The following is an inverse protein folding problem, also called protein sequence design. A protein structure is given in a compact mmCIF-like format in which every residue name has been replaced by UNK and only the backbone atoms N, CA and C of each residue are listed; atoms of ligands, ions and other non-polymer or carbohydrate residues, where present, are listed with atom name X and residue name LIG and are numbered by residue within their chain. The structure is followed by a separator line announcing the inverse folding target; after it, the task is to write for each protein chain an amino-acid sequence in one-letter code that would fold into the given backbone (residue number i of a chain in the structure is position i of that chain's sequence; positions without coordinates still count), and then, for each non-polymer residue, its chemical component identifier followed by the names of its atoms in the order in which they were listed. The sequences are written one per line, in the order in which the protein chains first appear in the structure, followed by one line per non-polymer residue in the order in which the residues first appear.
data_IF_822998928457
#
_entry.id   IF_822998928457
#
_cell.length_a   1.000
_cell.length_b   1.000
_cell.length_c   1.000
_cell.angle_alpha   90.00
_cell.angle_beta   90.00
_cell.angle_gamma   90.00
#
_symmetry.space_group_name_H-M   'P 1'
#
loop_
_entity.id
_entity.type
_entity.pdbx_description
1 polymer ?
#
# COMPACT_ATOMS: atom_id res chain seq x y z
N UNK A 1 -6.24 18.87 2.85
CA UNK A 1 -5.85 17.88 3.84
C UNK A 1 -4.28 17.91 5.14
N UNK A 2 -3.04 18.61 4.84
CA UNK A 2 -1.94 18.76 5.80
C UNK A 2 -2.04 19.91 6.92
N UNK A 3 -3.13 20.99 6.68
CA UNK A 3 -3.86 21.94 7.28
C UNK A 3 -4.59 21.12 8.35
N UNK A 4 -5.07 20.82 7.85
CA UNK A 4 -6.73 20.00 8.79
C UNK A 4 -5.55 18.72 9.71
N UNK A 5 -4.80 18.09 9.39
CA UNK A 5 -4.10 17.16 9.76
C UNK A 5 -2.95 17.76 11.26
N UNK A 6 -2.72 19.12 10.74
CA UNK A 6 -1.91 19.76 11.68
C UNK A 6 -2.68 20.25 12.30
N UNK A 7 -4.01 21.01 12.37
CA UNK A 7 -4.84 21.59 13.49
C UNK A 7 -5.51 19.99 14.45
N UNK A 8 -5.76 19.04 13.94
CA UNK A 8 -6.14 17.54 14.38
C UNK A 8 -5.18 17.30 15.98
N UNK A 9 -3.58 17.38 14.82
CA UNK A 9 -2.78 16.57 15.87
C UNK A 9 -2.52 17.58 16.82
N UNK A 10 -2.53 19.42 16.55
CA UNK A 10 -2.04 20.52 17.90
C UNK A 10 -3.39 20.36 18.36
N UNK A 11 -4.92 19.95 18.10
CA UNK A 11 -5.72 20.12 19.13
C UNK A 11 -6.21 19.01 20.27
N UNK A 12 -5.64 17.95 19.28
CA UNK A 12 -5.52 16.70 20.44
C UNK A 12 -3.84 16.25 21.39
N UNK A 13 -3.51 17.00 20.81
CA UNK A 13 -2.51 16.74 21.66
C UNK A 13 -1.59 18.21 22.29
N UNK A 14 -2.25 19.04 22.14
CA UNK A 14 -1.58 20.31 22.91
C UNK A 14 -2.09 20.14 24.39
N UNK A 15 -3.10 19.74 24.93
CA UNK A 15 -3.14 19.69 26.73
C UNK A 15 -3.46 18.19 26.92
N UNK A 16 -2.27 17.38 27.51
CA UNK A 16 -2.52 16.37 28.30
C UNK A 16 -3.55 16.21 29.42
N UNK A 17 -4.37 15.32 29.56
CA UNK A 17 -5.62 15.27 30.35
C UNK A 17 -5.38 15.53 32.18
N UNK A 18 -3.31 15.10 32.04
CA UNK A 18 -3.16 15.42 33.31
C UNK A 18 -2.40 16.89 33.71
N UNK A 19 -2.56 18.05 32.39
CA UNK A 19 -1.99 19.15 32.25
C UNK A 19 -2.74 20.41 33.19
N UNK A 20 -4.22 20.17 33.52
CA UNK A 20 -4.74 21.08 34.06
C UNK A 20 -4.70 21.18 35.57
N UNK A 21 -4.77 20.20 36.42
CA UNK A 21 -4.70 20.51 37.64
C UNK A 21 -3.44 20.19 38.31
N UNK A 22 -2.31 19.60 37.41
CA UNK A 22 -0.82 19.56 38.24
C UNK A 22 0.30 20.60 37.46
N UNK A 23 0.03 21.14 37.03
CA UNK A 23 1.08 22.54 36.44
C UNK A 23 0.43 23.51 37.57
N UNK A 24 -0.40 23.45 38.56
CA UNK A 24 -0.49 24.81 39.53
C UNK A 24 0.20 24.07 40.63
N UNK A 25 0.61 23.19 40.63
CA UNK A 25 1.29 22.40 42.18
C UNK A 25 2.50 22.10 41.56
N UNK A 26 3.41 21.96 40.48
CA UNK A 26 4.54 21.89 40.57
C UNK A 26 5.36 20.51 40.83
N UNK A 27 4.29 19.34 40.15
CA UNK A 27 4.92 18.33 41.23
C UNK A 27 4.54 17.39 39.81
N UNK A 28 4.80 17.73 38.31
CA UNK A 28 4.03 17.00 37.03
C UNK A 28 4.70 15.74 36.41
N UNK A 29 5.75 15.13 37.37
CA UNK A 29 6.12 13.28 36.84
C UNK A 29 5.71 12.69 38.35
N UNK A 30 5.66 13.03 39.08
CA UNK A 30 5.18 11.51 40.03
C UNK A 30 4.10 11.49 40.70
N UNK A 31 3.08 13.00 39.97
CA UNK A 31 1.73 12.46 40.66
C UNK A 31 0.64 12.08 39.39
N UNK A 32 1.48 12.69 38.13
CA UNK A 32 0.53 11.67 37.40
C UNK A 32 0.67 9.94 36.87
N UNK A 33 2.61 9.55 37.64
CA UNK A 33 1.90 8.30 37.83
C UNK A 33 1.26 7.80 39.04
N UNK A 34 0.97 8.35 39.88
CA UNK A 34 -0.45 8.18 40.91
C UNK A 34 -1.69 8.09 40.58
N UNK A 35 -1.95 9.30 39.72
CA UNK A 35 -3.34 9.52 39.01
C UNK A 35 -3.99 8.43 38.55
N UNK A 36 -3.21 8.05 36.93
CA UNK A 36 -2.96 6.99 36.31
C UNK A 36 -3.20 5.46 37.15
N UNK A 37 -2.24 5.04 38.22
CA UNK A 37 -2.91 3.80 39.34
C UNK A 37 -4.31 4.00 40.13
N UNK A 38 -5.16 5.38 40.07
CA UNK A 38 -6.30 4.87 40.86
C UNK A 38 -7.55 5.08 40.03
N UNK A 39 -6.80 4.15 38.68
CA UNK A 39 -7.97 4.27 37.39
C UNK A 39 -8.98 5.62 37.04
N UNK A 40 -8.36 7.02 37.59
CA UNK A 40 -9.07 8.19 37.25
C UNK A 40 -8.59 8.28 35.54
N UNK A 41 -7.53 8.09 35.26
CA UNK A 41 -7.69 8.09 33.57
C UNK A 41 -6.93 6.78 32.89
N UNK A 42 -7.20 6.54 32.02
CA UNK A 42 -6.65 5.15 31.37
C UNK A 42 -5.74 5.97 29.41
N UNK A 43 -5.84 7.36 29.45
CA UNK A 43 -5.14 7.54 28.52
C UNK A 43 -4.48 9.40 28.69
N UNK A 44 -3.54 9.17 27.94
CA UNK A 44 -2.46 10.54 28.25
C UNK A 44 -3.80 11.88 27.39
N UNK A 45 -4.16 11.77 26.64
CA UNK A 45 -5.07 12.73 25.50
C UNK A 45 -6.54 12.58 25.51
N UNK A 46 -6.93 13.57 25.35
CA UNK A 46 -8.45 13.16 25.16
C UNK A 46 -8.83 13.16 23.40
N UNK A 47 -9.36 12.24 22.96
CA UNK A 47 -9.88 11.46 21.87
C UNK A 47 -10.68 12.30 21.14
N UNK A 48 -11.81 13.42 21.92
CA UNK A 48 -12.65 14.01 21.33
C UNK A 48 -12.24 15.10 20.10
N UNK A 49 -10.73 16.23 20.26
CA UNK A 49 -11.05 16.86 19.01
C UNK A 49 -10.40 16.10 18.02
N UNK A 50 -9.94 14.78 18.01
CA UNK A 50 -9.10 14.20 17.23
C UNK A 50 -10.46 13.68 16.41
N UNK A 51 -11.77 13.17 17.21
CA UNK A 51 -13.14 12.65 16.70
C UNK A 51 -13.81 13.86 15.79
N UNK A 52 -13.80 15.02 16.12
CA UNK A 52 -14.50 16.02 15.78
C UNK A 52 -14.07 16.79 14.66
N UNK A 53 -12.01 16.49 14.61
CA UNK A 53 -11.75 16.74 12.98
C UNK A 53 -12.07 15.81 12.56
N UNK A 54 -11.75 14.30 12.63
CA UNK A 54 -12.20 13.52 11.87
C UNK A 54 -13.77 13.52 11.18
N UNK A 55 -14.69 13.68 11.94
CA UNK A 55 -16.35 13.80 11.66
C UNK A 55 -16.20 15.11 10.78
N UNK A 56 -15.50 16.32 10.96
CA UNK A 56 -15.44 17.62 9.89
C UNK A 56 -15.01 17.10 8.70
N UNK A 57 -13.54 16.41 8.62
CA UNK A 57 -13.03 16.13 7.23
C UNK A 57 -13.54 15.32 6.25
N UNK A 58 -13.85 14.25 7.06
CA UNK A 58 -14.35 12.63 6.14
C UNK A 58 -15.89 13.03 6.20
N UNK A 59 -16.62 13.74 6.83
CA UNK A 59 -18.01 13.64 7.11
C UNK A 59 -18.78 12.54 8.19
N UNK A 60 -19.73 12.85 9.31
CA UNK A 60 -20.12 12.37 10.24
C UNK A 60 -20.64 11.02 10.20
N UNK A 61 -21.25 10.74 9.05
CA UNK A 61 -21.95 10.02 8.26
C UNK A 61 -21.39 9.09 6.61
N UNK A 62 -20.26 9.45 6.80
CA UNK A 62 -19.46 8.69 5.27
C UNK A 62 -19.40 7.26 5.69
N UNK A 63 -19.61 6.50 5.30
CA UNK A 63 -19.48 4.78 5.72
C UNK A 63 -18.02 4.71 4.56
N UNK A 64 -17.16 3.66 5.48
CA UNK A 64 -15.80 3.33 4.84
C UNK A 64 -16.16 2.18 3.88
N UNK A 65 -17.09 1.65 4.13
CA UNK A 65 -18.00 0.52 2.71
C UNK A 65 -19.06 1.18 2.44
N UNK A 66 -18.73 1.79 1.15
CA UNK A 66 -20.16 2.00 0.27
C UNK A 66 -20.43 1.44 -0.42
N UNK A 67 -21.42 1.01 -1.14
CA UNK A 67 -21.78 0.77 -2.79
C UNK A 67 -21.14 1.88 -3.13
N UNK A 68 -20.81 1.69 -4.89
CA UNK A 68 -20.85 2.77 -5.87
C UNK A 68 -22.58 3.44 -6.07
N UNK A 69 -23.25 2.84 -5.49
CA UNK A 69 -24.76 3.39 -5.47
C UNK A 69 -24.62 4.37 -4.84
N UNK A 70 -24.39 4.15 -2.99
CA UNK A 70 -24.64 5.12 -2.76
C UNK A 70 -23.60 6.35 -1.82
N UNK A 71 -22.57 6.13 -3.02
CA UNK A 71 -21.17 7.17 -3.05
C UNK A 71 -21.48 8.06 -4.31
N UNK A 72 -22.31 7.32 -5.04
CA UNK A 72 -22.98 7.79 -6.71
C UNK A 72 -21.46 8.12 -7.01
N UNK A 73 -20.03 7.14 -6.91
CA UNK A 73 -18.88 7.26 -7.78
C UNK A 73 -18.23 5.90 -7.32
N UNK A 74 -18.00 5.12 -8.07
CA UNK A 74 -17.45 3.89 -7.99
C UNK A 74 -15.71 4.29 -7.52
N UNK A 75 -15.16 3.86 -6.19
CA UNK A 75 -14.03 3.98 -5.80
C UNK A 75 -13.23 2.39 -6.60
N UNK A 76 -12.34 2.73 -7.07
CA UNK A 76 -11.20 1.18 -7.51
C UNK A 76 -9.99 1.23 -6.50
N UNK A 77 -10.11 2.15 -5.25
CA UNK A 77 -9.04 1.73 -4.25
C UNK A 77 -9.28 1.20 -3.33
N UNK A 78 -9.21 0.29 -3.41
CA UNK A 78 -9.15 -0.76 -2.26
C UNK A 78 -7.85 -0.55 -0.82
N UNK A 79 -8.99 0.25 0.65
CA UNK A 79 -8.18 0.76 1.34
C UNK A 79 -8.20 -0.23 2.53
N UNK A 80 -7.31 -0.28 3.58
CA UNK A 80 -7.46 -0.93 4.72
C UNK A 80 -6.35 -0.71 5.74
N UNK A 81 -7.03 -0.60 7.07
CA UNK A 81 -6.70 0.12 8.02
C UNK A 81 -6.77 -1.22 9.41
N UNK A 82 -5.42 -1.05 9.93
CA UNK A 82 -5.30 -2.62 11.28
C UNK A 82 -5.59 -1.12 12.16
N UNK A 83 -6.62 -2.38 13.23
CA UNK A 83 -6.71 -2.11 14.57
C UNK A 83 -6.54 -3.52 15.08
N UNK A 84 -6.87 -3.36 16.55
CA UNK A 84 -6.60 -4.54 17.21
C UNK A 84 -7.71 -4.40 18.09
N UNK A 85 -8.07 -5.62 18.11
CA UNK A 85 -9.21 -6.50 19.27
C UNK A 85 -9.25 -7.14 20.49
N UNK A 86 -10.08 -7.63 21.04
CA UNK A 86 -9.93 -8.58 22.18
C UNK A 86 -9.28 -8.48 23.39
N UNK A 87 -8.71 -7.00 23.58
CA UNK A 87 -7.48 -6.28 25.03
C UNK A 87 -6.31 -6.58 24.08
N UNK A 88 -6.03 -6.68 22.94
CA UNK A 88 -4.61 -6.37 22.40
C UNK A 88 -4.37 -7.76 21.62
N UNK A 89 -5.09 -8.50 21.56
CA UNK A 89 -4.87 -10.51 21.52
C UNK A 89 -5.07 -10.81 19.91
N UNK A 90 -6.25 -9.43 18.89
CA UNK A 90 -6.19 -10.09 17.63
C UNK A 90 -6.24 -9.38 16.73
N UNK A 91 -5.14 -8.92 16.16
CA UNK A 91 -5.44 -8.00 14.80
C UNK A 91 -6.89 -8.26 13.51
N UNK A 92 -7.41 -7.00 14.00
CA UNK A 92 -8.79 -6.95 12.42
C UNK A 92 -8.18 -6.05 11.73
N UNK A 93 -8.82 -6.03 10.59
CA UNK A 93 -8.69 -5.14 8.98
C UNK A 93 -10.03 -4.66 9.37
N UNK A 94 -9.75 -2.97 9.22
CA UNK A 94 -11.41 -2.63 8.77
C UNK A 94 -10.83 -1.82 7.46
N UNK A 95 -11.81 -2.51 5.88
CA UNK A 95 -11.47 -2.11 5.22
C UNK A 95 -12.77 -1.70 4.18
N UNK A 96 -12.14 -1.14 2.92
CA UNK A 96 -13.24 -0.47 1.68
C UNK A 96 -14.07 -1.26 1.33
N UNK A 97 -13.71 -2.63 1.05
CA UNK A 97 -13.76 -3.46 -0.10
C UNK A 97 -14.11 -4.91 0.87
N UNK A 98 -14.90 -6.20 0.02
CA UNK A 98 -15.15 -7.07 0.81
C UNK A 98 -13.64 -8.39 0.16
N UNK A 99 -13.65 -9.17 1.17
CA UNK A 99 -12.98 -10.80 0.20
C UNK A 99 -13.55 -11.44 -0.56
N UNK A 100 -13.94 -11.85 -1.63
CA UNK A 100 -14.54 -13.17 -2.22
C UNK A 100 -14.75 -14.16 -1.77
N UNK A 101 -13.70 -15.01 -0.82
CA UNK A 101 -13.61 -15.65 0.39
C UNK A 101 -13.80 -15.24 1.85
N UNK A 102 -14.88 -15.07 2.77
CA UNK A 102 -14.44 -14.73 3.86
C UNK A 102 -14.27 -16.45 4.44
N UNK A 103 -13.24 -16.50 4.91
CA UNK A 103 -12.46 -17.77 5.72
C UNK A 103 -13.03 -17.75 6.63
N UNK A 104 -12.79 -18.72 7.52
CA UNK A 104 -12.87 -19.14 9.15
C UNK A 104 -11.74 -17.85 9.82
N UNK A 105 -11.08 -17.02 8.92
CA UNK A 105 -10.41 -16.36 10.22
C UNK A 105 -11.14 -14.70 10.68
N UNK A 106 -11.08 -14.89 11.62
CA UNK A 106 -11.15 -13.71 12.71
C UNK A 106 -10.74 -12.40 12.67
N UNK A 107 -9.52 -12.51 11.37
CA UNK A 107 -8.81 -11.14 11.25
C UNK A 107 -9.90 -10.22 10.33
N UNK A 108 -10.77 -10.78 9.91
CA UNK A 108 -10.92 -9.69 8.86
C UNK A 108 -12.91 -10.05 9.21
N UNK A 109 -13.40 -8.72 9.12
CA UNK A 109 -14.50 -8.77 9.98
C UNK A 109 -15.37 -7.94 9.29
N UNK A 110 -16.47 -8.42 8.52
CA UNK A 110 -17.17 -6.92 7.71
C UNK A 110 -19.00 -7.30 8.17
N UNK A 111 -19.77 -6.10 8.41
CA UNK A 111 -20.84 -6.09 9.21
C UNK A 111 -21.80 -6.12 7.71
N UNK A 112 -22.41 -7.21 7.95
CA UNK A 112 -23.91 -7.06 6.95
C UNK A 112 -24.83 -6.09 6.95
N UNK A 113 -25.19 -5.50 8.50
CA UNK A 113 -25.94 -4.77 8.46
C UNK A 113 -25.49 -3.20 8.49
N UNK A 114 -25.85 -2.47 7.51
CA UNK A 114 -25.01 -0.93 6.88
C UNK A 114 -24.72 0.07 8.30
N UNK A 115 -25.85 -0.03 9.30
CA UNK A 115 -26.30 0.40 10.53
C UNK A 115 -24.93 0.64 11.48
N UNK A 116 -24.70 -0.71 10.97
CA UNK A 116 -23.17 -1.46 12.16
C UNK A 116 -21.93 -1.35 11.35
N UNK A 117 -21.86 -0.82 10.43
CA UNK A 117 -20.63 -0.64 9.21
C UNK A 117 -19.74 0.49 9.88
N UNK A 118 -18.39 0.45 9.93
CA UNK A 118 -17.37 1.05 10.32
C UNK A 118 -17.54 2.55 9.54
N UNK A 119 -17.84 3.60 10.37
CA UNK A 119 -17.72 5.10 9.18
C UNK A 119 -16.19 5.26 9.00
N UNK A 120 -16.00 5.76 8.33
CA UNK A 120 -14.18 6.75 8.18
C UNK A 120 -13.37 7.09 9.30
N UNK A 121 -14.53 7.99 10.22
CA UNK A 121 -13.83 8.75 10.94
C UNK A 121 -14.00 7.74 12.21
N UNK A 122 -14.64 6.43 12.35
CA UNK A 122 -14.65 5.57 13.45
C UNK A 122 -13.50 4.46 12.86
N UNK A 123 -13.00 4.00 11.64
CA UNK A 123 -11.90 3.31 11.25
C UNK A 123 -10.58 4.04 11.34
N UNK A 124 -10.69 5.44 11.52
CA UNK A 124 -9.32 6.45 12.15
C UNK A 124 -9.06 6.52 13.39
N UNK A 125 -10.61 6.58 14.35
CA UNK A 125 -10.02 6.62 15.74
C UNK A 125 -9.40 5.11 16.13
N UNK A 126 -10.20 3.76 15.24
CA UNK A 126 -9.90 2.35 15.76
C UNK A 126 -8.25 2.07 15.52
N UNK A 127 -7.92 2.81 14.52
CA UNK A 127 -6.21 2.46 13.92
C UNK A 127 -5.73 3.72 15.04
N UNK A 128 -5.80 4.63 15.05
CA UNK A 128 -5.21 5.48 16.17
C UNK A 128 -5.15 5.28 17.50
N UNK A 129 -5.85 4.40 18.34
CA UNK A 129 -6.26 3.92 19.53
C UNK A 129 -4.74 3.66 20.10
N UNK A 130 -3.76 4.61 19.88
CA UNK A 130 -2.40 4.17 20.68
C UNK A 130 -2.63 3.62 22.45
N UNK A 131 -2.15 2.61 22.67
CA UNK A 131 -2.68 2.69 23.97
C UNK A 131 -1.22 3.18 25.33
N UNK A 132 -2.05 3.83 26.12
CA UNK A 132 -1.77 4.75 26.89
C UNK A 132 -1.67 6.21 26.70
N UNK A 133 -2.03 6.42 25.31
CA UNK A 133 -2.11 7.76 24.79
C UNK A 133 -3.36 8.08 24.37
N UNK A 134 -4.03 7.51 23.51
CA UNK A 134 -5.33 7.80 23.42
C UNK A 134 -6.27 6.50 24.11
N UNK A 135 -7.60 6.45 24.32
CA UNK A 135 -8.75 5.64 24.90
C UNK A 135 -8.91 4.67 23.88
N UNK A 136 -8.91 3.77 24.30
CA UNK A 136 -9.75 2.20 23.21
C UNK A 136 -11.13 3.12 22.80
N UNK A 137 -10.97 2.76 21.29
CA UNK A 137 -12.10 2.99 20.59
C UNK A 137 -13.50 2.68 20.62
N UNK A 138 -14.42 2.30 21.42
CA UNK A 138 -16.04 1.57 21.27
C UNK A 138 -16.91 1.50 20.39
N UNK A 139 -16.98 1.16 19.44
CA UNK A 139 -17.76 0.93 18.45
C UNK A 139 -19.15 0.96 19.31
N UNK A 140 -19.72 1.71 19.52
CA UNK A 140 -21.78 1.66 20.27
C UNK A 140 -22.28 0.54 19.48
N UNK A 141 -22.72 0.59 18.30
CA UNK A 141 -23.23 -0.38 17.21
C UNK A 141 -23.30 -1.76 17.67
N UNK A 142 -21.91 -1.73 17.95
CA UNK A 142 -21.42 -3.54 17.37
C UNK A 142 -20.88 -4.04 19.23
N UNK A 143 -20.61 -3.04 20.26
CA UNK A 143 -19.99 -3.38 21.24
C UNK A 143 -18.37 -3.51 21.44
N UNK A 144 -17.55 -3.33 20.15
CA UNK A 144 -16.59 -4.12 19.76
C UNK A 144 -15.29 -3.07 20.07
N UNK A 145 -14.55 -3.11 21.03
CA UNK A 145 -13.70 -2.36 21.49
C UNK A 145 -11.69 -2.36 20.81
N UNK A 146 -11.62 -1.02 20.12
CA UNK A 146 -10.52 -1.56 19.27
C UNK A 146 -9.36 -0.79 19.92
N UNK A 147 -8.11 -1.36 19.74
CA UNK A 147 -7.10 -0.34 20.39
C UNK A 147 -6.07 -0.32 18.77
N UNK A 148 -5.25 0.70 18.76
CA UNK A 148 -3.84 0.94 17.50
C UNK A 148 -3.40 -0.54 16.94
N UNK A 149 -3.57 -0.47 15.78
CA UNK A 149 -3.06 -1.86 14.98
C UNK A 149 -1.61 -2.16 15.13
N UNK A 150 -0.86 -0.90 15.25
CA UNK A 150 0.73 -1.22 16.24
C UNK A 150 0.85 -2.68 16.66
N UNK A 151 -0.11 -3.12 17.62
CA UNK A 151 0.26 -4.03 18.47
C UNK A 151 0.07 -4.92 17.41
N UNK A 152 -0.13 -5.08 16.37
CA UNK A 152 0.14 -6.37 15.74
C UNK A 152 0.97 -6.13 14.39
N UNK A 153 0.50 -4.75 13.58
CA UNK A 153 1.19 -4.69 12.44
C UNK A 153 1.36 -3.55 12.15
N UNK A 154 2.90 -2.76 12.92
CA UNK A 154 2.77 -1.23 12.75
C UNK A 154 3.50 -1.11 10.96
N UNK A 155 3.94 -2.13 10.43
CA UNK A 155 4.88 -1.68 9.40
C UNK A 155 3.59 -3.01 8.62
N UNK A 156 2.22 -2.28 8.03
CA UNK A 156 1.64 -2.57 7.00
C UNK A 156 1.94 -3.83 5.94
N UNK A 157 3.41 -3.23 5.38
CA UNK A 157 3.62 -4.06 3.84
C UNK A 157 3.00 -5.72 3.42
N UNK A 158 3.54 -5.96 4.62
CA UNK A 158 3.25 -7.81 4.78
C UNK A 158 2.22 -8.18 4.36
N UNK A 159 0.75 -7.34 5.23
CA UNK A 159 -0.05 -8.22 5.36
C UNK A 159 -1.07 -7.31 4.18
N UNK A 160 -0.65 -6.31 3.36
CA UNK A 160 -0.78 -5.95 2.17
C UNK A 160 -0.58 -6.91 1.23
N UNK A 161 0.83 -7.39 1.35
CA UNK A 161 1.05 -8.52 0.32
C UNK A 161 -0.05 -9.82 0.14
N UNK A 162 0.18 -9.78 1.55
CA UNK A 162 -1.05 -10.76 1.63
C UNK A 162 -2.68 -10.84 1.46
N UNK A 163 -2.94 -9.72 1.42
CA UNK A 163 -4.28 -9.37 1.31
C UNK A 163 -4.19 -9.75 -0.25
N UNK A 164 -3.28 -9.71 -1.39
CA UNK A 164 -3.60 -10.15 -2.72
C UNK A 164 -4.16 -11.04 -2.98
N UNK A 165 -3.90 -11.76 -2.50
CA UNK A 165 -3.97 -13.57 -2.59
C UNK A 165 -5.28 -13.66 -2.09
N UNK A 166 -5.31 -12.99 -0.90
CA UNK A 166 -7.09 -13.31 -0.34
C UNK A 166 -8.52 -12.34 -1.28
N UNK A 167 -7.50 -11.10 -2.25
CA UNK A 167 -8.73 -11.07 -2.95
C UNK A 167 -8.90 -10.84 -3.96
N UNK A 168 -7.98 -12.25 -4.68
CA UNK A 168 -7.85 -12.76 -5.83
C UNK A 168 -7.69 -14.31 -6.01
N UNK A 169 -8.33 -15.14 -5.34
CA UNK A 169 -7.72 -16.24 -4.73
C UNK A 169 -7.52 -17.24 -6.05
N UNK A 170 -8.29 -17.19 -6.98
CA UNK A 170 -8.57 -18.26 -8.26
C UNK A 170 -7.10 -17.81 -9.31
N UNK A 171 -6.76 -16.35 -9.36
CA UNK A 171 -5.83 -15.88 -10.00
C UNK A 171 -5.32 -15.13 -9.38
N UNK A 172 -4.47 -15.19 -8.70
CA UNK A 172 -3.54 -14.18 -7.75
C UNK A 172 -2.39 -13.49 -8.79
N UNK A 173 -2.52 -12.12 -8.50
CA UNK A 173 -2.13 -11.15 -9.56
C UNK A 173 -0.50 -11.27 -8.83
N UNK A 174 0.69 -11.11 -9.88
CA UNK A 174 1.79 -10.40 -9.44
C UNK A 174 2.30 -9.10 -9.12
N UNK A 175 2.55 -8.87 -7.63
CA UNK A 175 2.79 -7.17 -7.66
C UNK A 175 3.69 -6.83 -8.27
N UNK A 176 2.57 -5.70 -8.44
CA UNK A 176 3.75 -4.86 -9.85
C UNK A 176 4.61 -4.13 -9.21
N UNK A 177 3.99 -3.10 -8.35
CA UNK A 177 5.08 -2.06 -7.03
C UNK A 177 4.29 -2.33 -5.76
N UNK A 178 5.26 -2.09 -4.62
CA UNK A 178 4.85 -2.20 -3.54
C UNK A 178 5.71 -1.08 -2.82
N UNK A 179 5.06 0.12 -2.55
CA UNK A 179 5.51 1.58 -2.16
C UNK A 179 5.46 1.64 -0.55
N UNK A 180 6.00 1.68 0.57
CA UNK A 180 5.79 1.71 2.22
C UNK A 180 6.72 2.81 2.15
N UNK A 181 5.67 3.46 2.86
CA UNK A 181 6.11 5.03 3.25
C UNK A 181 6.23 4.96 5.11
N UNK A 182 7.55 5.25 5.59
CA UNK A 182 7.61 5.24 7.07
C UNK A 182 7.19 6.60 7.36
N UNK A 183 7.01 6.85 8.90
CA UNK A 183 6.92 8.04 9.63
C UNK A 183 8.38 8.41 9.95
N UNK A 184 9.59 7.76 9.84
CA UNK A 184 11.06 8.67 10.71
C UNK A 184 11.78 7.55 10.71
N UNK A 185 13.02 7.18 10.57
CA UNK A 185 13.92 6.50 11.23
C UNK A 185 14.43 7.08 12.33
N UNK A 186 14.95 6.94 13.77
CA UNK A 186 15.32 7.02 14.85
C UNK A 186 15.66 6.34 15.86
N UNK A 187 16.96 6.71 16.08
CA UNK A 187 17.01 5.31 17.60
C UNK A 187 16.49 5.52 18.54
N UNK A 188 16.01 4.15 19.20
CA UNK A 188 15.07 4.01 20.29
C UNK A 188 15.38 3.23 20.90
N UNK A 189 15.69 4.05 22.17
CA UNK A 189 15.77 3.31 23.59
C UNK A 189 14.30 2.97 23.88
N UNK A 190 13.76 1.79 24.02
CA UNK A 190 12.39 1.81 24.58
C UNK A 190 12.48 1.70 26.03
N UNK A 191 12.35 3.09 26.55
CA UNK A 191 12.33 3.87 28.07
C UNK A 191 11.01 3.54 28.04
N UNK A 192 10.67 2.61 28.54
CA UNK A 192 8.98 2.40 29.37
C UNK A 192 9.06 3.19 30.45
N UNK A 193 8.09 3.80 30.49
CA UNK A 193 7.84 5.00 32.08
C UNK A 193 7.31 4.21 32.83
N UNK A 194 7.94 4.59 33.88
CA UNK A 194 7.76 3.49 35.02
C UNK A 194 6.52 3.65 35.88
N UNK A 195 5.94 4.92 35.36
CA UNK A 195 4.30 5.13 35.35
C UNK A 195 3.32 4.18 34.83
N UNK A 196 3.50 3.12 33.92
CA UNK A 196 3.22 1.99 33.06
C UNK A 196 2.77 1.09 33.91
N UNK A 197 3.27 0.80 35.09
CA UNK A 197 3.30 -0.23 35.92
C UNK A 197 2.16 -0.59 36.66
N UNK A 198 0.94 0.14 36.28
CA UNK A 198 -0.76 0.10 37.18
C UNK A 198 -1.54 -0.40 36.00
N UNK A 199 -2.42 -1.20 36.81
CA UNK A 199 -3.67 -1.96 35.86
C UNK A 199 -3.69 -2.73 34.72
N UNK A 200 -3.00 -3.75 34.80
CA UNK A 200 -2.05 -4.86 33.96
C UNK A 200 -2.84 -4.53 32.22
N UNK A 201 -2.49 -3.32 31.79
CA UNK A 201 -2.02 -2.78 30.84
C UNK A 201 -1.05 -2.63 30.14
N UNK A 202 0.01 -2.99 31.43
CA UNK A 202 1.38 -2.71 31.30
C UNK A 202 1.97 -3.70 30.24
N UNK A 203 1.71 -4.64 30.14
CA UNK A 203 2.23 -5.69 28.59
C UNK A 203 1.58 -5.29 27.41
N UNK A 204 0.36 -4.64 27.45
CA UNK A 204 0.15 -4.17 26.14
C UNK A 204 0.78 -2.80 26.00
N UNK A 205 1.19 -2.07 26.64
CA UNK A 205 2.14 -0.92 26.58
C UNK A 205 3.37 -1.36 25.88
N UNK A 206 3.60 -2.94 26.76
CA UNK A 206 4.83 -2.81 26.30
C UNK A 206 5.03 -3.41 24.80
N UNK A 207 4.11 -4.20 24.37
CA UNK A 207 3.78 -4.76 23.46
C UNK A 207 3.67 -3.95 22.35
N UNK A 208 3.24 -2.78 22.57
CA UNK A 208 2.88 -1.79 21.30
C UNK A 208 4.29 -1.07 21.15
N UNK A 209 5.42 -0.64 22.06
CA UNK A 209 6.38 -0.22 22.01
C UNK A 209 7.43 -0.92 21.39
N UNK A 210 7.41 -2.33 22.02
CA UNK A 210 8.31 -3.08 21.81
C UNK A 210 7.77 -3.37 19.76
N UNK A 211 6.84 -2.76 19.18
CA UNK A 211 6.09 -2.99 17.62
C UNK A 211 6.31 -1.72 17.26
N UNK A 212 6.95 -0.56 17.68
CA UNK A 212 7.08 0.73 17.33
C UNK A 212 8.09 0.62 16.18
N UNK A 213 9.48 0.30 16.31
CA UNK A 213 9.72 -0.19 14.84
C UNK A 213 9.24 -1.17 13.93
N UNK A 214 9.25 -0.26 12.80
CA UNK A 214 8.19 -0.15 11.48
C UNK A 214 9.44 -0.82 10.47
N UNK A 215 10.56 -0.04 10.84
CA UNK A 215 11.69 -0.45 9.72
C UNK A 215 12.26 -1.46 10.39
N UNK A 216 12.94 -1.95 11.00
CA UNK A 216 13.21 -3.81 11.32
C UNK A 216 12.03 -4.47 10.75
N UNK A 217 10.60 -3.90 10.96
CA UNK A 217 9.89 -5.03 10.36
C UNK A 217 9.70 -5.20 8.65
N UNK A 218 10.15 -3.85 8.69
CA UNK A 218 10.12 -3.70 6.87
C UNK A 218 11.50 -4.40 6.42
N UNK A 219 12.55 -4.50 7.14
CA UNK A 219 13.59 -5.29 6.58
C UNK A 219 13.92 -6.59 6.88
N UNK A 220 13.46 -7.13 7.62
CA UNK A 220 12.94 -8.23 7.72
C UNK A 220 12.13 -9.26 6.79
N UNK A 221 10.51 -8.34 5.94
CA UNK A 221 9.67 -8.57 5.00
C UNK A 221 10.81 -8.55 3.71
N UNK A 222 11.33 -7.51 3.97
CA UNK A 222 12.00 -7.33 2.33
C UNK A 222 13.46 -8.16 2.05
N UNK A 223 13.55 -8.78 2.80
CA UNK A 223 14.45 -9.54 3.51
C UNK A 223 14.11 -11.17 3.32
N UNK A 224 12.80 -11.27 3.62
CA UNK A 224 12.21 -13.13 3.61
C UNK A 224 12.31 -13.55 1.95
N UNK A 225 11.69 -15.17 1.80
CA UNK A 225 12.05 -15.41 0.94
C UNK A 225 10.51 -15.30 0.24
N UNK A 226 9.77 -14.71 0.92
CA UNK A 226 8.34 -14.62 0.46
C UNK A 226 8.48 -13.51 -0.52
N UNK A 227 9.05 -12.58 -0.75
CA UNK A 227 9.65 -11.51 -1.64
C UNK A 227 10.31 -11.63 -3.10
N UNK A 228 10.85 -13.01 -3.02
CA UNK A 228 11.92 -13.17 -4.06
C UNK A 228 11.65 -12.86 -5.08
N UNK A 229 10.42 -12.62 -5.66
CA UNK A 229 10.07 -13.00 -7.10
C UNK A 229 9.51 -11.65 -7.45
N UNK A 230 9.54 -10.29 -6.32
CA UNK A 230 8.90 -9.57 -6.65
C UNK A 230 10.25 -8.27 -5.79
N UNK A 231 11.34 -8.69 -5.32
CA UNK A 231 12.13 -7.77 -4.29
C UNK A 231 12.38 -6.83 -4.53
N UNK A 232 12.48 -6.50 -6.76
CA UNK A 232 13.20 -5.47 -7.11
C UNK A 232 11.97 -4.40 -7.19
N UNK A 233 11.09 -5.02 -7.20
CA UNK A 233 9.34 -3.94 -6.97
C UNK A 233 9.33 -3.12 -5.52
N UNK A 234 9.82 -3.32 -4.46
CA UNK A 234 9.69 -3.12 -3.43
C UNK A 234 10.61 -1.61 -2.93
N UNK A 235 9.88 -0.82 -2.46
CA UNK A 235 10.56 1.19 -2.59
C UNK A 235 10.16 0.98 -0.93
N UNK A 236 11.24 1.36 0.06
CA UNK A 236 10.88 1.74 0.70
C UNK A 236 11.39 3.43 1.25
N UNK A 237 10.33 4.25 1.59
CA UNK A 237 10.49 5.50 1.80
C UNK A 237 10.39 5.74 3.18
N UNK A 238 11.45 6.04 3.93
CA UNK A 238 11.59 6.47 5.30
C UNK A 238 12.57 7.03 6.07
N UNK A 239 12.56 8.26 5.68
CA UNK A 239 13.57 9.60 6.14
C UNK A 239 14.16 9.47 7.45
N UNK A 240 15.20 9.41 8.06
CA UNK A 240 16.00 9.52 8.42
C UNK A 240 15.87 10.94 9.11
N UNK A 241 15.00 10.74 10.80
CA UNK A 241 15.06 12.06 11.76
C UNK A 241 16.21 12.51 12.10
N UNK A 242 16.69 13.73 11.31
CA UNK A 242 17.92 14.88 11.75
C UNK A 242 18.03 14.43 13.52
N UNK A 243 19.53 14.26 14.01
CA UNK A 243 20.04 13.95 15.24
C UNK A 243 19.31 15.51 15.90
N UNK A 244 19.60 16.76 15.21
CA UNK A 244 19.05 17.93 15.85
C UNK A 244 17.63 18.30 16.46
N UNK A 245 16.81 17.51 15.85
CA UNK A 245 15.80 17.27 16.42
C UNK A 245 15.45 16.99 17.77
N UNK A 246 16.41 16.03 17.89
CA UNK A 246 16.35 15.17 19.22
C UNK A 246 14.96 14.39 18.66
N UNK A 247 15.03 13.32 20.05
CA UNK A 247 13.54 12.50 19.79
C UNK A 247 12.47 13.07 19.75
N UNK A 248 11.90 12.24 18.86
CA UNK A 248 10.40 12.60 18.14
C UNK A 248 9.20 11.84 18.70
N UNK A 249 8.72 12.22 19.88
CA UNK A 249 7.65 11.10 20.49
C UNK A 249 6.21 11.73 19.38
N UNK A 250 5.35 10.40 19.91
CA UNK A 250 4.31 10.36 18.77
C UNK A 250 3.28 11.51 18.83
N UNK A 251 3.10 12.25 19.75
CA UNK A 251 2.41 13.19 20.15
C UNK A 251 3.06 14.77 20.42
N UNK A 252 4.40 14.87 19.53
CA UNK A 252 5.24 15.96 19.43
C UNK A 252 5.08 16.94 18.18
N UNK A 253 3.28 17.30 18.27
CA UNK A 253 2.85 18.34 17.27
C UNK A 253 3.28 19.44 16.97
N UNK A 254 3.88 19.79 17.99
CA UNK A 254 4.60 21.19 17.95
C UNK A 254 6.42 21.01 16.91
N UNK A 255 6.67 19.66 16.61
CA UNK A 255 7.97 19.57 15.85
C UNK A 255 7.58 19.63 14.30
N UNK A 256 6.21 19.34 13.74
CA UNK A 256 5.85 19.22 12.61
C UNK A 256 6.25 20.01 11.82
N UNK A 257 6.22 21.39 12.00
CA UNK A 257 6.84 22.24 10.99
C UNK A 257 8.28 21.63 10.70
N UNK A 258 9.09 21.61 11.67
CA UNK A 258 10.58 21.23 11.60
C UNK A 258 10.85 19.73 10.99
N UNK A 259 9.96 18.88 10.86
CA UNK A 259 9.74 17.69 10.51
C UNK A 259 9.83 17.96 9.12
N UNK A 260 8.54 18.82 8.33
CA UNK A 260 8.37 19.21 7.34
C UNK A 260 9.29 19.93 6.52
N UNK A 261 10.08 20.87 6.83
CA UNK A 261 11.19 21.60 6.52
C UNK A 261 12.79 20.53 6.37
N UNK A 262 12.86 19.25 7.28
CA UNK A 262 13.63 18.21 7.24
C UNK A 262 13.33 17.51 6.05
N UNK A 263 11.90 16.84 5.90
CA UNK A 263 11.90 16.34 4.82
C UNK A 263 11.58 17.02 3.45
N UNK A 264 11.37 18.53 3.52
CA UNK A 264 11.68 19.20 2.00
C UNK A 264 13.31 19.45 1.64
N UNK A 265 14.08 19.36 2.63
CA UNK A 265 15.45 19.71 2.35
C UNK A 265 16.09 18.11 2.05
N UNK A 266 15.68 16.91 2.59
CA UNK A 266 15.93 15.53 2.20
C UNK A 266 15.58 15.38 0.98
N UNK A 267 14.50 15.54 0.91
CA UNK A 267 14.30 15.12 -0.83
C UNK A 267 14.43 16.04 -1.97
N UNK A 268 15.71 16.74 -1.50
CA UNK A 268 16.41 17.48 -2.89
C UNK A 268 17.88 16.82 -2.73
N UNK A 269 18.20 16.21 -1.64
CA UNK A 269 19.68 15.39 -1.85
C UNK A 269 19.38 14.05 -3.24
N UNK A 270 20.48 14.17 -3.82
CA UNK A 270 20.51 12.87 -5.05
C UNK A 270 19.83 11.58 -4.80
N UNK A 271 20.37 11.06 -3.37
CA UNK A 271 20.21 9.61 -3.06
C UNK A 271 18.62 9.57 -3.05
N UNK A 272 18.08 10.63 -2.30
CA UNK A 272 16.51 10.43 -1.71
C UNK A 272 15.94 10.78 -3.30
N UNK A 273 15.91 11.84 -4.62
CA UNK A 273 15.79 11.82 -5.55
C UNK A 273 15.75 11.13 -6.40
N UNK A 274 16.85 10.16 -6.22
CA UNK A 274 17.01 8.83 -6.84
C UNK A 274 15.72 7.70 -6.76
N UNK A 275 15.47 7.43 -5.25
CA UNK A 275 14.71 6.73 -4.60
C UNK A 275 13.21 6.70 -5.25
N UNK A 276 13.21 8.15 -4.91
CA UNK A 276 11.66 8.34 -5.64
C UNK A 276 11.15 8.47 -7.28
N UNK A 277 12.39 9.13 -7.79
CA UNK A 277 12.19 8.14 -9.52
C UNK A 277 12.02 7.34 -9.65
N UNK A 278 12.99 6.09 -9.30
CA UNK A 278 12.67 4.71 -8.90
C UNK A 278 11.45 4.71 -8.81
N UNK A 279 10.52 4.44 -7.71
CA UNK A 279 9.19 4.33 -7.28
C UNK A 279 8.61 4.80 -8.19
N UNK A 280 8.77 6.24 -8.86
CA UNK A 280 7.54 6.77 -9.21
C UNK A 280 7.91 6.34 -10.73
N UNK A 281 8.87 6.05 -11.10
CA UNK A 281 8.60 5.22 -12.53
C UNK A 281 8.09 3.96 -12.76
N UNK A 282 8.34 3.22 -11.63
CA UNK A 282 8.04 1.99 -11.42
C UNK A 282 6.42 2.26 -11.29
N UNK A 283 5.81 2.64 -10.49
CA UNK A 283 4.36 3.13 -10.53
C UNK A 283 3.81 3.97 -11.84
N UNK A 284 4.40 3.86 -12.74
CA UNK A 284 3.61 4.92 -14.22
C UNK A 284 4.45 3.89 -15.06
N UNK A 285 5.42 3.28 -14.97
CA UNK A 285 5.42 1.67 -15.84
C UNK A 285 4.17 1.06 -15.63
N UNK A 286 3.74 0.72 -14.25
CA UNK A 286 2.94 0.01 -13.76
C UNK A 286 1.55 0.35 -14.41
N UNK A 287 1.05 1.85 -15.05
CA UNK A 287 0.12 2.39 -15.75
C UNK A 287 -0.27 1.42 -16.99
N UNK A 288 0.76 0.86 -18.06
CA UNK A 288 0.93 -0.09 -18.64
C UNK A 288 0.55 -1.36 -18.47
N UNK A 289 -0.54 -1.94 -19.22
CA UNK A 289 -0.47 -3.47 -19.31
C UNK A 289 -0.84 -4.22 -20.93
N UNK A 290 -0.86 -5.41 -21.03
CA UNK A 290 -1.03 -6.53 -21.94
C UNK A 290 -2.08 -6.62 -21.72
N UNK A 291 -3.32 -6.35 -22.98
CA UNK A 291 -4.50 -7.67 -23.02
C UNK A 291 -4.38 -7.89 -24.45
N UNK A 292 -3.91 -9.37 -23.84
CA UNK A 292 -4.05 -10.50 -24.82
C UNK A 292 -5.68 -10.61 -26.05
N UNK A 293 -5.36 -10.87 -27.07
CA UNK A 293 -6.73 -11.12 -27.96
C UNK A 293 -6.92 -12.24 -27.54
N UNK A 294 -8.70 -12.71 -27.32
CA UNK A 294 -8.63 -14.38 -27.83
C UNK A 294 -8.56 -14.79 -29.10
N UNK A 295 -7.76 -16.37 -28.94
CA UNK A 295 -7.53 -16.83 -30.19
C UNK A 295 -8.64 -16.95 -30.69
N UNK A 296 -8.61 -16.59 -32.22
CA UNK A 296 -9.76 -17.42 -33.09
C UNK A 296 -9.33 -19.00 -33.38
N UNK A 297 -10.32 -19.49 -32.58
CA UNK A 297 -9.98 -21.13 -33.06
C UNK A 297 -9.26 -21.84 -34.09
N UNK A 298 -8.03 -22.05 -33.50
CA UNK A 298 -7.18 -22.38 -34.84
C UNK A 298 -8.23 -23.47 -35.65
N UNK A 299 -8.87 -23.59 -36.67
CA UNK A 299 -9.08 -24.12 -37.43
C UNK A 299 -7.84 -25.30 -38.12
N UNK A 300 -7.35 -26.12 -37.15
CA UNK A 300 -6.18 -27.23 -37.45
C UNK A 300 -6.24 -28.61 -36.28
N UNK A 301 -7.67 -29.01 -36.21
CA UNK A 301 -7.44 -30.08 -35.30
C UNK A 301 -6.27 -30.90 -36.03
N UNK A 302 -5.32 -30.98 -35.70
CA UNK A 302 -4.31 -31.82 -35.91
C UNK A 302 -3.83 -33.09 -34.91
N UNK A 303 -5.16 -34.16 -35.07
CA UNK A 303 -4.88 -35.00 -33.80
C UNK A 303 -3.58 -36.15 -34.14
N UNK A 304 -2.88 -36.46 -32.83
CA UNK A 304 -1.90 -37.17 -33.01
C UNK A 304 -1.86 -38.51 -32.33
N UNK A 305 -1.88 -39.50 -32.79
CA UNK A 305 -2.55 -40.88 -32.65
C UNK A 305 -2.09 -41.35 -31.29
N UNK A 306 -1.83 -40.73 -30.44
CA UNK A 306 -1.32 -40.92 -28.39
C UNK A 306 -1.82 -40.41 -27.92
N UNK A 307 -3.43 -40.91 -27.07
CA UNK A 307 -3.77 -40.50 -26.22
C UNK A 307 -3.22 -39.26 -25.04
N UNK A 308 -2.24 -38.24 -25.14
CA UNK A 308 -2.40 -37.95 -24.21
C UNK A 308 -2.11 -36.25 -24.78
N UNK A 309 -2.79 -35.39 -23.98
CA UNK A 309 -3.20 -34.33 -23.97
C UNK A 309 -2.28 -33.01 -24.07
N UNK A 310 -1.39 -32.96 -24.71
CA UNK A 310 -0.82 -31.79 -24.40
C UNK A 310 -1.45 -30.71 -25.02
N UNK A 311 -1.71 -29.74 -24.79
CA UNK A 311 -1.92 -28.50 -24.90
C UNK A 311 -1.28 -27.69 -25.32
N UNK A 312 -1.02 -27.83 -26.27
CA UNK A 312 -0.40 -27.19 -27.11
C UNK A 312 -0.78 -25.73 -27.53
N UNK A 313 -0.28 -24.67 -26.59
CA UNK A 313 -0.81 -22.92 -26.80
C UNK A 313 0.04 -23.16 -27.88
N UNK A 314 -0.89 -21.80 -28.60
CA UNK A 314 -0.01 -21.33 -30.20
C UNK A 314 1.31 -20.84 -29.86
N UNK A 315 2.14 -20.64 -30.48
CA UNK A 315 3.41 -20.75 -30.53
C UNK A 315 3.77 -19.02 -29.92
N UNK A 316 2.83 -18.51 -30.27
CA UNK A 316 2.91 -16.89 -30.32
C UNK A 316 1.70 -16.29 -29.59
N UNK A 317 1.85 -15.19 -28.81
CA UNK A 317 0.67 -14.51 -28.55
C UNK A 317 -0.23 -12.77 -29.68
N UNK A 318 -1.02 -12.59 -29.38
CA UNK A 318 -1.31 -11.33 -29.97
C UNK A 318 -1.97 -10.57 -29.11
N UNK A 319 -2.22 -9.36 -28.94
CA UNK A 319 -2.81 -8.21 -28.37
C UNK A 319 -2.16 -6.98 -28.36
N UNK A 320 -2.65 -6.07 -27.27
CA UNK A 320 -2.36 -4.69 -27.29
C UNK A 320 -2.20 -4.54 -26.01
N UNK A 321 -0.77 -3.66 -26.45
CA UNK A 321 -0.65 -2.83 -24.46
C UNK A 321 -1.34 -1.57 -24.48
N UNK A 322 -2.28 -1.53 -23.71
CA UNK A 322 -3.07 -0.18 -23.18
C UNK A 322 -2.43 0.43 -21.85
N UNK A 323 -2.98 1.32 -21.37
CA UNK A 323 -2.87 2.38 -20.24
C UNK A 323 -3.94 2.49 -19.50
N UNK A 324 -4.33 2.15 -17.87
CA UNK A 324 -4.95 2.67 -17.10
C UNK A 324 -5.58 3.77 -17.00
N UNK A 325 -4.61 4.41 -17.91
CA UNK A 325 -5.16 6.47 -17.73
C UNK A 325 -6.47 6.30 -18.07
N UNK A 326 -7.44 7.23 -18.46
CA UNK A 326 -8.50 7.60 -19.02
C UNK A 326 -8.06 8.28 -20.88
N UNK A 327 -8.80 7.08 -21.52
CA UNK A 327 -8.58 7.92 -23.12
C UNK A 327 -8.55 9.66 -23.42
N UNK A 328 -7.86 10.32 -23.94
CA UNK A 328 -8.46 11.68 -24.52
C UNK A 328 -7.56 12.50 -22.85
N UNK A 329 -6.94 12.14 -22.07
CA UNK A 329 -7.34 12.50 -20.86
C UNK A 329 -5.86 13.45 -20.98
N UNK A 330 -5.51 14.61 -20.14
CA UNK A 330 -4.18 15.42 -20.09
C UNK A 330 -3.74 14.60 -19.29
N UNK A 331 -3.69 13.60 -18.18
CA UNK A 331 -2.77 12.53 -17.39
C UNK A 331 -2.04 11.42 -18.79
N UNK A 332 -2.91 11.00 -19.62
CA UNK A 332 -2.83 10.05 -20.53
C UNK A 332 -1.32 10.48 -21.15
N UNK A 333 -1.51 11.86 -21.75
CA UNK A 333 -1.03 12.54 -22.77
C UNK A 333 0.31 13.04 -22.17
N UNK A 334 0.28 13.57 -21.16
CA UNK A 334 1.70 13.82 -20.18
C UNK A 334 2.67 12.51 -19.99
N UNK A 335 1.75 11.77 -19.43
CA UNK A 335 2.14 10.07 -19.61
C UNK A 335 3.32 9.65 -20.88
N UNK A 336 2.44 9.69 -21.61
CA UNK A 336 3.13 9.80 -23.30
C UNK A 336 4.11 10.50 -23.74
N UNK A 337 3.86 11.79 -23.31
CA UNK A 337 5.42 12.96 -23.20
C UNK A 337 6.37 12.29 -22.86
N UNK A 338 6.56 12.31 -21.56
CA UNK A 338 7.47 10.88 -20.87
C UNK A 338 8.11 9.91 -21.76
N UNK A 339 7.36 8.92 -22.26
CA UNK A 339 7.71 7.96 -22.61
C UNK A 339 8.40 7.78 -24.27
N UNK A 340 9.96 7.21 -24.18
CA UNK A 340 10.56 7.00 -25.26
C UNK A 340 10.10 6.00 -26.12
N UNK A 341 10.12 5.05 -25.91
CA UNK A 341 9.43 3.70 -26.62
C UNK A 341 8.71 3.13 -25.32
N UNK A 342 8.26 1.86 -26.34
CA UNK A 342 7.90 0.47 -25.92
C UNK A 342 8.36 -0.94 -26.37
N UNK A 343 9.05 -1.98 -25.39
CA UNK A 343 10.06 -2.66 -25.81
C UNK A 343 9.85 -3.76 -25.44
N UNK A 344 10.20 -4.89 -25.74
CA UNK A 344 9.93 -6.33 -25.36
C UNK A 344 11.70 -6.86 -25.05
N UNK A 345 11.41 -8.08 -24.66
CA UNK A 345 12.83 -8.87 -24.22
C UNK A 345 12.31 -10.30 -23.95
N UNK A 346 13.25 -11.46 -23.90
CA UNK A 346 12.99 -12.25 -23.35
C UNK A 346 14.12 -12.85 -22.14
N UNK A 347 13.69 -13.50 -21.17
CA UNK A 347 14.70 -13.78 -20.33
C UNK A 347 15.18 -14.83 -19.79
N UNK A 348 15.72 -15.61 -19.63
CA UNK A 348 16.46 -17.34 -18.84
C UNK A 348 15.46 -16.97 -17.71
N UNK A 349 14.81 -17.89 -16.98
CA UNK A 349 14.72 -18.10 -15.60
C UNK A 349 15.51 -18.29 -14.34
N UNK A 350 16.40 -18.54 -15.10
CA UNK A 350 18.15 -18.49 -14.19
C UNK A 350 18.50 -17.43 -13.93
N UNK A 351 18.17 -16.18 -14.77
CA UNK A 351 18.18 -14.99 -14.31
C UNK A 351 17.30 -14.72 -13.19
N UNK A 352 17.73 -13.70 -11.75
CA UNK A 352 16.94 -13.23 -10.96
C UNK A 352 16.11 -11.96 -12.16
N UNK A 353 14.60 -11.77 -11.76
CA UNK A 353 14.16 -10.87 -12.78
C UNK A 353 14.50 -9.48 -12.52
N UNK A 354 15.02 -8.88 -11.58
CA UNK A 354 15.98 -8.21 -10.79
C UNK A 354 17.40 -7.61 -11.81
N UNK A 355 17.70 -8.46 -12.84
CA UNK A 355 19.09 -8.49 -13.68
C UNK A 355 18.12 -7.90 -14.83
N UNK A 356 17.49 -7.20 -15.08
CA UNK A 356 16.95 -6.63 -16.22
C UNK A 356 17.83 -5.43 -16.47
N UNK A 357 18.58 -5.55 -16.99
CA UNK A 357 20.19 -4.99 -17.59
C UNK A 357 19.79 -4.21 -18.79
N UNK A 358 20.55 -2.63 -18.75
CA UNK A 358 20.63 -1.60 -19.66
C UNK A 358 20.96 -2.49 -21.07
N UNK A 359 21.78 -3.41 -20.67
CA UNK A 359 22.33 -4.24 -22.50
C UNK A 359 21.60 -5.40 -23.08
N UNK A 360 20.62 -5.62 -21.92
CA UNK A 360 19.41 -7.04 -22.59
C UNK A 360 19.37 -6.38 -24.22
N UNK A 361 19.31 -7.40 -25.05
CA UNK A 361 18.56 -7.00 -26.47
C UNK A 361 17.05 -6.89 -26.35
N UNK A 362 16.78 -5.60 -26.37
CA UNK A 362 15.11 -5.53 -26.08
C UNK A 362 15.20 -4.77 -27.88
N UNK A 363 13.84 -5.25 -28.03
CA UNK A 363 12.83 -5.07 -29.61
C UNK A 363 12.63 -3.90 -29.03
N UNK A 364 12.38 -2.33 -30.25
CA UNK A 364 11.45 -1.77 -29.77
C UNK A 364 10.04 -2.01 -30.92
N UNK A 365 8.72 -1.97 -30.04
CA UNK A 365 7.75 -2.03 -30.54
C UNK A 365 7.18 -0.48 -31.61
N UNK A 366 7.67 -0.60 -32.99
CA UNK A 366 7.96 0.65 -33.81
C UNK A 366 6.09 0.96 -33.97
N UNK A 367 5.26 -0.02 -33.85
CA UNK A 367 3.80 0.36 -33.99
C UNK A 367 3.40 1.66 -32.80
N UNK A 368 4.37 1.69 -31.43
CA UNK A 368 3.91 2.69 -30.71
C UNK A 368 3.86 4.21 -30.83
N UNK A 369 5.23 4.89 -31.63
CA UNK A 369 5.42 6.16 -32.59
C UNK A 369 3.76 6.45 -33.11
N UNK A 370 3.72 5.89 -33.86
CA UNK A 370 1.83 6.39 -34.95
C UNK A 370 1.07 6.39 -33.96
N UNK A 371 0.99 5.13 -33.00
CA UNK A 371 -0.17 5.10 -32.33
C UNK A 371 -0.28 6.27 -31.22
N UNK A 372 0.95 6.66 -30.03
CA UNK A 372 1.37 8.13 -29.88
C UNK A 372 0.70 9.20 -30.69
N UNK A 373 1.08 9.25 -32.01
CA UNK A 373 1.04 10.27 -32.36
C UNK A 373 -0.74 10.25 -32.45
N UNK A 374 -1.42 9.97 -33.07
CA UNK A 374 -2.90 9.61 -33.61
C UNK A 374 -3.40 9.70 -32.21
N UNK A 375 -2.92 9.19 -30.72
CA UNK A 375 -3.80 9.49 -29.70
C UNK A 375 -3.68 11.04 -29.09
N UNK A 376 -2.38 11.88 -29.58
CA UNK A 376 -2.15 12.83 -28.88
C UNK A 376 -2.53 14.04 -29.81
N UNK A 377 -2.78 13.51 -31.07
CA UNK A 377 -4.10 14.45 -31.70
C UNK A 377 -5.56 14.40 -32.02
N UNK A 378 -5.56 12.99 -32.24
CA UNK A 378 -7.08 12.75 -32.27
C UNK A 378 -7.64 11.98 -31.16
N UNK A 379 -7.35 12.30 -29.87
CA UNK A 379 -7.89 11.65 -28.55
C UNK A 379 -8.32 9.90 -29.17
N UNK A 380 -7.65 9.13 -29.68
CA UNK A 380 -7.87 7.83 -29.98
C UNK A 380 -7.50 7.35 -28.88
N UNK A 381 -8.29 5.72 -28.56
CA UNK A 381 -7.81 4.97 -27.58
C UNK A 381 -6.41 4.56 -27.70
N UNK A 382 -5.72 5.01 -26.65
CA UNK A 382 -4.32 3.90 -26.90
C UNK A 382 -4.44 2.21 -26.82
N UNK A 383 -3.85 1.93 -27.99
CA UNK A 383 -3.63 0.37 -27.97
C UNK A 383 -2.32 -0.03 -29.13
N UNK A 384 -1.49 -0.23 -28.48
CA UNK A 384 -0.61 -0.19 -29.19
C UNK A 384 -0.51 -1.82 -30.07
N UNK A 385 -0.57 -2.64 -31.14
CA UNK A 385 -0.37 -4.13 -31.17
C UNK A 385 0.86 -4.76 -31.31
N UNK A 386 0.93 -5.62 -30.52
CA UNK A 386 2.05 -6.33 -30.40
C UNK A 386 1.56 -7.58 -30.67
N UNK A 387 2.79 -8.86 -31.09
CA UNK A 387 3.17 -9.94 -31.16
C UNK A 387 4.01 -10.65 -30.36
N UNK A 388 3.98 -11.34 -29.86
CA UNK A 388 5.07 -12.21 -28.90
C UNK A 388 5.27 -13.76 -28.93
N UNK A 389 6.32 -13.99 -29.08
CA UNK A 389 6.57 -15.45 -29.70
C UNK A 389 8.24 -16.06 -28.68
N UNK A 390 7.48 -17.33 -27.94
CA UNK A 390 8.27 -17.71 -26.83
C UNK A 390 8.58 -19.52 -27.16
N UNK A 391 8.96 -20.19 -27.85
CA UNK A 391 8.82 -21.79 -27.79
C UNK A 391 9.75 -22.23 -26.32
N UNK A 392 10.56 -21.77 -25.59
CA UNK A 392 11.21 -22.38 -24.58
C UNK A 392 10.18 -22.12 -23.55
N UNK A 393 9.76 -22.74 -22.82
CA UNK A 393 9.44 -23.23 -21.29
C UNK A 393 10.14 -22.43 -20.64
N UNK A 394 11.11 -22.37 -20.28
CA UNK A 394 12.27 -21.45 -19.14
C UNK A 394 12.34 -20.19 -19.73
N UNK A 395 11.72 -19.47 -20.32
CA UNK A 395 11.77 -18.01 -20.91
C UNK A 395 10.94 -17.19 -20.27
N UNK A 396 10.91 -16.19 -19.67
CA UNK A 396 10.07 -15.28 -19.51
C UNK A 396 10.07 -14.44 -20.58
N UNK A 397 8.71 -13.60 -20.86
CA UNK A 397 8.16 -12.73 -21.49
C UNK A 397 9.03 -11.27 -20.95
N UNK A 398 8.83 -10.19 -21.25
CA UNK A 398 8.92 -8.91 -20.80
C UNK A 398 8.50 -8.03 -22.11
N UNK A 399 7.61 -7.34 -21.57
CA UNK A 399 6.79 -5.99 -22.56
C UNK A 399 7.19 -4.93 -21.30
N UNK A 400 7.66 -4.20 -21.86
CA UNK A 400 8.61 -2.80 -20.92
C UNK A 400 8.29 -1.49 -21.52
N UNK A 401 8.23 0.02 -20.67
CA UNK A 401 8.43 0.79 -21.10
C UNK A 401 9.57 1.59 -21.07
N UNK A 402 10.36 2.31 -22.07
CA UNK A 402 11.26 3.40 -21.99
C UNK A 402 11.10 4.72 -21.39
N UNK A 403 11.42 5.46 -20.16
CA UNK A 403 10.53 6.88 -20.39
C UNK A 403 12.14 7.86 -20.67
N UNK A 404 12.15 8.79 -20.97
CA UNK A 404 13.27 9.83 -21.49
C UNK A 404 14.24 9.90 -20.69
N UNK A 405 13.80 9.93 -19.25
CA UNK A 405 14.62 10.11 -18.24
C UNK A 405 15.55 8.99 -17.61
N UNK A 406 14.60 7.42 -18.09
CA UNK A 406 15.22 6.33 -17.52
C UNK A 406 16.33 5.60 -18.84
N UNK A 407 17.66 5.01 -18.40
CA UNK A 407 18.95 4.55 -18.64
C UNK A 407 17.99 3.26 -19.58
N UNK A 408 17.31 2.52 -18.63
CA UNK A 408 16.88 1.28 -19.31
C UNK A 408 15.31 0.88 -19.39
N UNK A 409 14.38 0.17 -20.12
CA UNK A 409 13.26 -0.08 -20.01
C UNK A 409 12.79 -0.56 -18.55
N UNK A 410 11.86 -0.21 -18.62
CA UNK A 410 10.72 -0.59 -17.28
C UNK A 410 9.86 -1.99 -16.72
N UNK A 411 9.66 -2.87 -16.44
CA UNK A 411 9.16 -3.80 -16.62
C UNK A 411 7.35 -3.30 -16.68
N UNK A 412 6.53 -3.36 -17.58
CA UNK A 412 5.04 -2.83 -17.82
C UNK A 412 4.10 -3.97 -16.71
N UNK A 413 2.43 -3.52 -16.05
CA UNK A 413 2.04 -4.25 -15.52
C UNK A 413 1.81 -6.10 -15.57
N UNK A 414 2.06 -6.86 -14.66
CA UNK A 414 2.22 -8.28 -15.35
C UNK A 414 3.08 -8.68 -16.20
N UNK A 415 4.29 -8.47 -16.02
CA UNK A 415 5.93 -8.76 -16.79
C UNK A 415 7.02 -8.82 -15.46
N UNK A 416 7.82 -9.85 -15.96
CA UNK A 416 8.01 -11.13 -16.86
C UNK A 416 6.80 -11.70 -16.70
N UNK A 417 6.57 -12.63 -17.33
CA UNK A 417 5.49 -14.29 -17.33
C UNK A 417 5.73 -14.85 -18.34
N UNK A 418 5.49 -15.92 -17.89
CA UNK A 418 5.35 -16.74 -19.11
C UNK A 418 4.69 -16.76 -20.28
N UNK A 419 4.97 -17.51 -21.50
CA UNK A 419 3.56 -17.36 -22.78
C UNK A 419 2.26 -17.92 -22.23
N UNK A 420 2.52 -18.73 -21.89
CA UNK A 420 1.32 -20.26 -21.17
C UNK A 420 0.59 -19.30 -20.10
N UNK A 421 0.93 -18.64 -19.30
CA UNK A 421 0.34 -17.91 -18.56
C UNK A 421 -0.50 -16.60 -18.82
N UNK A 422 -0.19 -16.08 -20.47
CA UNK A 422 -0.59 -14.72 -21.14
C UNK A 422 -2.11 -15.64 -22.17
N UNK A 423 -1.80 -17.27 -22.16
CA UNK A 423 -2.81 -17.77 -22.98
C UNK A 423 -3.85 -17.88 -22.04
N UNK A 424 -3.25 -18.69 -20.57
CA UNK A 424 -4.43 -18.83 -19.60
C UNK A 424 -4.82 -17.53 -19.33
N UNK A 425 -4.92 -16.29 -19.23
CA UNK A 425 -5.04 -15.03 -18.81
C UNK A 425 -6.26 -14.40 -20.43
N UNK A 426 -5.30 -15.12 -21.17
CA UNK A 426 -6.41 -14.91 -23.11
C UNK A 426 -7.78 -15.56 -22.59
N UNK A 427 -7.78 -16.58 -22.00
CA UNK A 427 -8.87 -18.05 -21.94
C UNK A 427 -9.93 -17.49 -21.00
N UNK A 428 -9.53 -16.36 -19.84
CA UNK A 428 -10.40 -16.13 -18.54
C UNK A 428 -10.82 -14.94 -19.01
N UNK A 429 -10.55 -14.19 -19.76
CA UNK A 429 -11.39 -12.58 -20.58
C UNK A 429 -12.89 -13.11 -21.23
N UNK A 430 -12.79 -15.13 -21.97
CA UNK A 430 -14.33 -15.03 -22.37
C UNK A 430 -14.94 -15.40 -21.61
#
# INVERSE_FOLDING_TARGET
MTTSFKDFASSTFRHPRAGSLLTKIGLGHFVTSVVMSFGLYQALFDSAPLESGLKDFFGSQTSLFGSARTRHHQCSTRVAVVATVDFGKRAQLITSYNRPNLGSSSEFEREDDETKGMRIWEAGLATSAAPFYLAPFNKTETGILYLDGALHMNCPAPGAVEEIRKLWPEHPPSLDVLVSIGTGVQDSEVKIPRAIRIGGFEEICRSFHSKLDSETQWQEFAASSATDAFRDRLHRLNPPIDENLQKVTLWQWDKMAKLEEMVRRQMKEGEWRKRIDEAANDLLASLFYFEPHANEPSSANNLTPTGTQHVNGAPEIHGTIRSRLRHGSAELNRLLDRVKGLFYTKLSMSRPPSSLLQHDPWTEIAAFHTIKAQVMVSRQPFRVPVRLGETSETRLLVLAVRFKEASAPLPISGFPTLLHDLHVKARSWD
#
